data_IF_439283050541
#
_entry.id   IF_439283050541
#
_cell.length_a   1.000
_cell.length_b   1.000
_cell.length_c   1.000
_cell.angle_alpha   90.00
_cell.angle_beta   90.00
_cell.angle_gamma   90.00
#
_symmetry.space_group_name_H-M   'P 1'
#
loop_
_entity.id
_entity.type
_entity.pdbx_description
1 polymer ?
#
# COMPACT_ATOMS: atom_id res chain seq x y z
N UNK A 1 -5.21 -2.63 -0.95
CA UNK A 1 -4.63 -1.69 -1.68
C UNK A 1 -4.22 -0.59 -1.71
N UNK A 2 -2.70 0.05 -2.48
CA UNK A 2 -2.78 1.85 -1.98
C UNK A 2 -4.05 2.75 -2.36
N UNK A 3 -5.13 2.31 -3.55
CA UNK A 3 -6.67 2.57 -3.73
C UNK A 3 -7.36 2.15 -2.82
N UNK A 4 -7.32 2.66 -1.36
CA UNK A 4 -8.51 2.28 -0.62
C UNK A 4 -9.05 3.52 -0.51
N UNK A 5 -10.11 3.44 -1.27
CA UNK A 5 -11.02 4.74 -1.17
C UNK A 5 -11.73 5.66 -0.08
N UNK A 6 -10.93 4.55 1.50
CA UNK A 6 -11.07 5.03 2.72
C UNK A 6 -10.77 6.82 2.38
N UNK A 7 -11.55 7.30 3.27
CA UNK A 7 -11.26 8.98 2.89
C UNK A 7 -9.33 9.29 4.12
N UNK A 8 -9.40 8.14 4.63
CA UNK A 8 -7.98 7.94 5.42
C UNK A 8 -7.06 8.36 4.21
N UNK A 9 -7.05 7.80 3.31
CA UNK A 9 -5.94 7.64 2.14
C UNK A 9 -5.93 8.87 1.29
N UNK A 10 -6.13 10.16 2.13
CA UNK A 10 -6.22 11.23 0.90
C UNK A 10 -5.08 11.63 0.93
N UNK A 11 -4.05 12.15 1.69
CA UNK A 11 -2.65 12.53 1.57
C UNK A 11 -1.69 12.00 0.35
N UNK A 12 -1.85 10.63 0.52
CA UNK A 12 -1.13 9.85 -0.38
C UNK A 12 -1.75 10.05 -1.98
N UNK A 13 -3.12 10.08 -2.17
CA UNK A 13 -3.29 10.20 -3.56
C UNK A 13 -3.64 11.78 -4.00
N UNK A 14 -3.44 12.39 -3.12
CA UNK A 14 -2.66 14.12 -3.52
C UNK A 14 -1.76 14.13 -3.93
N UNK A 15 -0.74 13.18 -3.28
CA UNK A 15 0.58 13.09 -3.89
C UNK A 15 0.61 12.88 -5.00
N UNK A 16 0.01 11.17 -5.63
CA UNK A 16 0.12 10.57 -6.52
C UNK A 16 -0.27 11.08 -7.98
N UNK A 17 -1.78 12.04 -7.60
CA UNK A 17 -2.12 12.70 -8.32
C UNK A 17 -0.99 13.80 -8.95
N UNK A 18 -0.59 14.82 -8.22
CA UNK A 18 0.45 15.79 -8.32
C UNK A 18 1.77 15.41 -9.39
N UNK A 19 1.66 14.19 -8.97
CA UNK A 19 2.99 13.34 -9.94
C UNK A 19 2.15 12.70 -11.39
N UNK A 20 1.03 12.55 -11.19
CA UNK A 20 0.33 12.00 -11.97
C UNK A 20 0.66 10.30 -12.31
N UNK A 21 0.82 9.59 -11.21
CA UNK A 21 0.51 8.47 -10.73
C UNK A 21 -0.72 7.78 -10.35
N UNK A 22 -1.45 7.20 -11.62
CA UNK A 22 -2.23 6.92 -11.57
C UNK A 22 -2.71 5.07 -10.68
N UNK A 23 -3.31 5.51 -9.99
CA UNK A 23 -3.64 4.44 -8.48
C UNK A 23 -3.89 3.24 -8.66
N UNK A 24 -4.59 2.97 -10.04
CA UNK A 24 -5.55 2.08 -11.06
C UNK A 24 -4.74 1.46 -11.81
N UNK A 25 -3.37 1.37 -11.92
CA UNK A 25 -2.28 1.28 -12.65
C UNK A 25 -1.66 -0.01 -11.88
N UNK A 26 -1.65 -1.51 -12.94
CA UNK A 26 -1.70 -2.57 -12.01
C UNK A 26 -0.36 -2.28 -11.83
N UNK A 27 0.62 -1.45 -11.98
CA UNK A 27 1.96 -1.18 -11.69
C UNK A 27 2.39 -0.81 -10.02
N UNK A 28 0.72 0.06 -9.01
CA UNK A 28 0.98 0.65 -8.33
C UNK A 28 -0.63 -0.60 -7.17
N UNK A 29 -0.60 -1.47 -7.80
CA UNK A 29 -1.98 -2.43 -6.80
C UNK A 29 -1.25 -4.06 -6.87
N UNK A 30 -0.74 -3.99 -5.40
CA UNK A 30 -0.67 -5.12 -4.96
C UNK A 30 -1.52 -5.99 -4.79
N UNK A 31 -1.35 -7.24 -5.58
CA UNK A 31 -2.02 -8.43 -5.78
C UNK A 31 -2.15 -8.88 -4.34
N UNK A 32 -3.22 -9.23 -3.28
CA UNK A 32 -3.14 -9.90 -1.95
C UNK A 32 -4.11 -11.17 -1.84
N UNK A 33 -3.30 -12.18 -1.48
CA UNK A 33 -3.98 -13.44 -0.87
C UNK A 33 -5.74 -12.88 -0.36
N UNK A 34 -6.31 -12.95 -0.59
CA UNK A 34 -7.72 -12.89 -0.27
C UNK A 34 -8.83 -14.54 0.28
N UNK A 35 -9.69 -13.90 1.35
CA UNK A 35 -10.20 -15.17 1.73
C UNK A 35 -10.55 -16.45 1.24
N UNK A 36 -10.77 -15.83 0.04
CA UNK A 36 -11.10 -17.14 -1.02
C UNK A 36 -9.89 -17.90 -1.76
N UNK A 37 -8.57 -17.52 -1.58
CA UNK A 37 -7.14 -18.17 -1.69
C UNK A 37 -6.84 -19.08 -0.79
N UNK A 38 -6.97 -19.96 -0.82
CA UNK A 38 -6.82 -21.08 -0.19
C UNK A 38 -5.65 -21.96 -0.31
N UNK A 39 -5.01 -21.08 -1.60
CA UNK A 39 -3.66 -21.56 -1.81
C UNK A 39 -2.62 -21.32 -1.20
N UNK A 40 -1.90 -21.92 0.62
CA UNK A 40 -1.06 -21.09 1.55
C UNK A 40 0.30 -20.85 0.70
N UNK A 41 0.23 -21.37 -0.33
CA UNK A 41 2.22 -21.08 -0.80
C UNK A 41 2.12 -20.27 -1.49
N UNK A 42 0.70 -19.28 -1.33
CA UNK A 42 0.98 -17.83 -1.51
C UNK A 42 1.16 -17.22 -0.65
N UNK A 43 2.67 -16.24 -0.81
CA UNK A 43 3.01 -15.12 0.40
C UNK A 43 2.31 -14.04 -0.07
N UNK A 44 1.92 -13.50 1.05
CA UNK A 44 1.38 -12.35 1.18
C UNK A 44 0.56 -11.81 2.36
N UNK A 45 0.04 -10.65 2.87
CA UNK A 45 -0.42 -10.42 3.90
C UNK A 45 -2.02 -10.89 3.77
N UNK A 46 -2.92 -11.46 4.47
CA UNK A 46 -4.17 -11.72 4.09
C UNK A 46 -5.11 -10.36 3.79
N UNK A 47 -6.01 -10.03 2.79
CA UNK A 47 -6.33 -8.80 2.58
C UNK A 47 -7.83 -9.25 3.10
N UNK A 48 -8.08 -8.76 4.40
CA UNK A 48 -9.55 -9.07 5.15
C UNK A 48 -10.36 -7.97 5.35
N UNK A 49 -11.53 -7.03 3.76
CA UNK A 49 -12.38 -5.82 4.45
C UNK A 49 -11.20 -4.98 4.48
N UNK A 50 -11.44 -4.02 5.44
CA UNK A 50 -11.32 -2.79 5.84
C UNK A 50 -10.05 -2.26 6.37
N UNK A 51 -9.35 -1.77 5.80
CA UNK A 51 -7.34 -1.13 6.45
C UNK A 51 -7.72 -0.58 7.84
N UNK A 52 -6.93 -0.90 8.44
CA UNK A 52 -7.22 -0.34 10.01
C UNK A 52 -6.60 0.85 9.81
N UNK A 53 -6.91 2.24 10.33
CA UNK A 53 -6.63 3.80 10.62
C UNK A 53 -5.22 3.68 10.14
N UNK A 54 -4.74 3.35 10.95
CA UNK A 54 -3.38 2.68 11.29
C UNK A 54 -2.08 2.63 10.11
N UNK A 55 -2.60 2.07 9.56
CA UNK A 55 -2.27 1.31 8.46
C UNK A 55 -2.19 2.40 7.19
N UNK A 56 -3.57 3.46 7.07
CA UNK A 56 -3.30 4.45 6.20
C UNK A 56 -2.70 5.41 6.40
N UNK A 57 -2.63 5.55 7.77
CA UNK A 57 -1.87 6.37 8.56
C UNK A 57 -0.07 6.58 8.27
N UNK A 58 0.07 5.45 8.33
CA UNK A 58 1.63 5.12 8.13
C UNK A 58 1.63 5.34 5.89
N UNK A 59 0.81 4.50 5.19
CA UNK A 59 1.45 4.77 3.92
C UNK A 59 0.77 6.58 3.59
N UNK A 60 -0.03 7.21 4.26
CA UNK A 60 0.15 8.71 3.99
C UNK A 60 1.51 9.28 4.59
N UNK A 61 1.82 8.66 5.89
CA UNK A 61 3.81 9.45 5.86
C UNK A 61 4.51 8.89 4.92
N UNK A 62 4.63 7.57 4.99
CA UNK A 62 5.84 6.99 4.04
C UNK A 62 5.76 8.07 2.77
N UNK A 63 4.26 7.98 1.62
CA UNK A 63 4.39 8.65 0.43
C UNK A 63 4.93 10.37 0.79
N UNK A 64 4.37 10.66 1.77
CA UNK A 64 4.52 12.45 2.15
C UNK A 64 6.13 12.87 2.27
N UNK A 65 6.87 11.42 2.92
CA UNK A 65 8.17 12.08 3.28
C UNK A 65 8.63 11.49 2.10
N UNK A 66 8.63 10.81 1.20
CA UNK A 66 8.87 9.99 0.17
C UNK A 66 8.93 11.27 -1.49
N UNK A 67 7.92 11.85 -1.22
CA UNK A 67 7.70 13.08 -2.19
C UNK A 67 8.87 13.98 -1.65
N UNK A 68 8.84 14.44 -0.46
CA UNK A 68 9.95 15.57 0.29
C UNK A 68 11.28 15.25 -0.09
N UNK A 69 11.50 13.84 0.07
CA UNK A 69 13.06 13.65 -0.14
C UNK A 69 13.48 13.23 -1.57
N UNK A 70 12.49 12.67 -2.13
CA UNK A 70 13.31 11.97 -3.86
C UNK A 70 11.91 12.83 -5.07
N UNK A 71 10.88 13.67 -4.58
CA UNK A 71 9.96 14.22 -5.46
C UNK A 71 9.26 12.58 -6.26
N UNK A 72 9.16 12.61 -7.78
CA UNK A 72 8.50 11.73 -7.80
C UNK A 72 8.75 10.20 -8.01
N UNK A 73 10.27 10.12 -7.97
CA UNK A 73 10.82 9.05 -7.59
C UNK A 73 11.06 8.50 -6.64
N UNK A 74 11.22 8.87 -5.80
CA UNK A 74 10.90 8.56 -4.27
C UNK A 74 9.87 8.01 -3.75
N UNK A 75 8.41 8.78 -4.32
CA UNK A 75 7.07 8.45 -4.18
C UNK A 75 7.05 6.76 -4.86
N UNK A 76 7.36 6.58 -6.27
CA UNK A 76 7.30 5.24 -7.11
C UNK A 76 8.42 4.27 -6.41
N UNK A 77 9.50 4.66 -5.58
CA UNK A 77 10.77 3.83 -4.57
C UNK A 77 9.80 2.98 -4.08
N UNK A 78 8.74 4.20 -2.90
CA UNK A 78 8.14 3.66 -1.60
C UNK A 78 7.02 3.11 -1.96
N UNK A 79 6.22 3.48 -3.09
CA UNK A 79 4.92 2.28 -3.50
C UNK A 79 5.23 1.01 -3.95
N UNK A 80 7.05 0.99 -4.33
CA UNK A 80 7.37 -0.44 -4.72
C UNK A 80 8.02 -1.07 -3.66
N UNK A 81 8.60 -0.49 -2.73
CA UNK A 81 8.53 -1.09 -1.18
C UNK A 81 7.46 -1.47 -0.14
N UNK A 82 6.27 -0.57 0.22
CA UNK A 82 4.94 -0.95 0.41
C UNK A 82 4.57 -1.78 -0.55
N UNK A 83 4.39 -2.24 -1.35
CA UNK A 83 3.80 -3.23 -2.44
C UNK A 83 5.14 -4.84 -1.93
N UNK A 84 5.98 -4.89 -1.72
CA UNK A 84 7.15 -5.60 -1.60
C UNK A 84 7.01 -6.19 -0.08
N UNK A 85 7.09 -4.65 0.24
CA UNK A 85 7.05 -5.75 2.48
C UNK A 85 5.07 -6.34 2.36
N UNK A 86 4.40 -6.01 1.75
CA UNK A 86 3.28 -6.72 1.72
C UNK A 86 2.97 -7.79 1.21
N UNK A 87 3.43 -8.15 -0.10
CA UNK A 87 3.54 -9.24 -0.71
C UNK A 87 4.84 -10.52 0.02
N UNK A 88 5.56 -10.33 0.75
CA UNK A 88 6.72 -10.88 1.54
C UNK A 88 6.34 -10.98 2.73
N UNK A 89 4.98 -10.16 3.09
CA UNK A 89 4.24 -10.90 4.89
C UNK A 89 3.75 -12.46 4.91
N UNK A 90 4.16 -12.32 5.58
CA UNK A 90 3.20 -13.46 6.73
C UNK A 90 1.64 -13.38 6.36
N UNK A 91 0.81 -14.15 5.44
CA UNK A 91 -0.68 -14.30 5.99
C UNK A 91 -1.35 -13.88 7.67
N UNK A 92 -0.30 -14.24 8.40
CA UNK A 92 -0.57 -13.93 9.95
C UNK A 92 -0.56 -12.63 10.17
N UNK A 93 0.25 -12.04 9.58
CA UNK A 93 0.76 -10.24 9.88
C UNK A 93 -0.10 -9.14 9.57
N UNK A 94 -0.62 -8.84 11.09
CA UNK A 94 -1.49 -7.82 11.43
C UNK A 94 -1.28 -6.63 10.87
N UNK A 95 -2.40 -6.23 9.98
CA UNK A 95 -2.42 -4.74 9.09
C UNK A 95 -2.24 -4.02 10.18
N UNK A 96 -2.18 -3.92 11.47
CA UNK A 96 -1.37 -2.17 12.42
C UNK A 96 -0.25 -2.49 12.43
N UNK A 97 0.80 -3.38 12.17
CA UNK A 97 2.12 -3.41 12.26
C UNK A 97 3.03 -4.27 11.20
N UNK A 98 1.93 -3.51 10.00
CA UNK A 98 2.78 -4.48 8.76
C UNK A 98 4.17 -3.01 8.10
N UNK A 99 3.35 -1.62 8.31
CA UNK A 99 4.01 -0.44 7.98
C UNK A 99 4.89 0.28 9.30
#
# INVERSE_FOLDING_TARGET
>A
MVGDASKGAQPARDILKKHGIDIDDARNGVFLPNKNNIDETLSGIKHNGRHPNQYLAAVNTRIIDADRMGGKQGVLDELSNIREILSSASRATSWYNIL
#
